data_IF_493222762558
#
_entry.id   IF_493222762558
#
_cell.length_a   1.000
_cell.length_b   1.000
_cell.length_c   1.000
_cell.angle_alpha   90.00
_cell.angle_beta   90.00
_cell.angle_gamma   90.00
#
_symmetry.space_group_name_H-M   'P 1'
#
loop_
_entity.id
_entity.type
_entity.pdbx_description
1 polymer ?
#
# COMPACT_ATOMS: atom_id res chain seq x y z
N UNK A 1 -17.42 -21.02 7.45
CA UNK A 1 -18.34 -22.12 6.42
C UNK A 1 -19.45 -22.21 5.99
N UNK A 2 -19.88 -20.79 5.15
CA UNK A 2 -20.92 -20.60 4.57
C UNK A 2 -21.13 -21.43 3.61
N UNK A 3 -20.23 -21.03 2.17
CA UNK A 3 -20.70 -22.08 1.04
C UNK A 3 -22.00 -23.38 0.62
N UNK A 4 -21.33 -24.63 1.86
CA UNK A 4 -21.98 -25.72 1.87
C UNK A 4 -23.25 -25.70 2.48
N UNK A 5 -23.35 -24.73 3.14
CA UNK A 5 -25.12 -24.22 4.04
C UNK A 5 -26.20 -23.37 2.96
N UNK A 6 -25.14 -22.23 2.33
CA UNK A 6 -26.16 -21.54 1.35
C UNK A 6 -25.97 -22.48 -0.23
N UNK A 7 -25.10 -23.27 0.33
CA UNK A 7 -25.12 -24.22 -1.25
C UNK A 7 -24.62 -23.01 -2.82
N UNK A 8 -23.86 -22.60 -2.21
CA UNK A 8 -23.18 -21.56 -3.13
C UNK A 8 -21.61 -21.63 -3.89
N UNK A 9 -21.19 -21.16 -4.55
CA UNK A 9 -19.76 -21.07 -4.87
C UNK A 9 -18.98 -20.22 -3.93
N UNK A 10 -17.85 -20.67 -3.72
CA UNK A 10 -16.77 -19.90 -3.00
C UNK A 10 -15.40 -19.31 -3.86
N UNK A 11 -14.88 -18.08 -3.95
CA UNK A 11 -13.60 -17.79 -4.25
C UNK A 11 -12.63 -17.86 -2.76
N UNK A 12 -11.24 -18.38 -2.84
CA UNK A 12 -10.38 -18.48 -1.99
C UNK A 12 -9.52 -17.69 -2.30
N UNK A 13 -8.06 -17.17 -1.77
CA UNK A 13 -7.22 -16.70 -2.42
C UNK A 13 -6.44 -17.18 -1.40
N UNK A 14 -5.81 -18.43 -0.94
CA UNK A 14 -5.18 -18.47 0.32
C UNK A 14 -3.68 -18.92 -0.31
N UNK A 15 -2.58 -18.63 0.59
CA UNK A 15 -0.79 -18.83 0.69
C UNK A 15 -0.84 -20.17 1.11
N UNK A 16 -0.42 -21.40 0.40
CA UNK A 16 0.17 -22.39 0.50
C UNK A 16 1.66 -22.69 0.79
N UNK A 17 1.85 -23.68 1.55
CA UNK A 17 3.33 -23.72 1.31
C UNK A 17 3.34 -25.00 0.90
N UNK A 18 4.56 -25.31 -0.18
CA UNK A 18 5.15 -25.77 -0.98
C UNK A 18 6.59 -26.21 -1.11
N UNK A 19 6.87 -27.18 0.34
CA UNK A 19 8.21 -27.22 1.03
C UNK A 19 8.87 -25.86 1.45
N UNK A 20 9.86 -25.56 0.81
CA UNK A 20 10.29 -24.05 1.26
C UNK A 20 9.67 -22.49 0.94
N UNK A 21 9.00 -23.14 -0.35
CA UNK A 21 8.22 -22.15 -0.98
C UNK A 21 7.14 -22.04 -0.96
N UNK A 22 6.75 -20.52 -0.55
CA UNK A 22 5.48 -19.82 -0.71
C UNK A 22 4.59 -19.95 -1.64
N UNK A 23 3.69 -19.95 -1.88
CA UNK A 23 2.66 -19.30 -2.97
C UNK A 23 1.22 -18.72 -3.19
N UNK A 24 0.80 -17.93 -3.47
CA UNK A 24 -0.48 -17.40 -3.50
C UNK A 24 -1.35 -18.25 -4.62
N UNK A 25 -2.41 -18.73 -4.41
CA UNK A 25 -3.12 -19.80 -5.71
C UNK A 25 -4.42 -18.95 -5.13
N UNK A 26 -5.38 -19.16 -6.45
CA UNK A 26 -6.72 -19.03 -6.43
C UNK A 26 -7.13 -20.23 -6.17
N UNK A 27 -8.12 -20.81 -5.35
CA UNK A 27 -9.20 -21.65 -4.86
C UNK A 27 -10.66 -20.94 -5.48
N UNK A 28 -11.56 -21.59 -6.70
CA UNK A 28 -12.80 -21.44 -6.92
C UNK A 28 -12.97 -22.38 -6.98
N UNK A 29 -14.46 -22.92 -6.09
CA UNK A 29 -14.92 -23.82 -6.01
C UNK A 29 -16.94 -23.67 -5.67
N UNK A 30 -17.43 -24.75 -6.64
CA UNK A 30 -19.13 -24.73 -6.51
C UNK A 30 -19.48 -25.93 -5.47
N UNK A 31 -20.71 -26.09 -5.01
CA UNK A 31 -21.70 -26.85 -4.21
C UNK A 31 -22.41 -27.40 -5.44
N UNK A 32 -21.71 -28.37 -6.22
CA UNK A 32 -22.79 -29.47 -6.75
C UNK A 32 -23.92 -30.25 -5.71
N UNK A 33 -25.46 -29.76 -6.42
CA UNK A 33 -26.67 -30.21 -5.34
C UNK A 33 -27.33 -31.46 -6.44
N UNK A 34 -27.83 -32.20 -5.80
CA UNK A 34 -28.51 -32.73 -6.27
C UNK A 34 -30.34 -33.13 -5.18
N UNK A 35 -31.44 -33.29 -6.03
CA UNK A 35 -32.70 -32.31 -4.98
C UNK A 35 -32.42 -31.63 -4.30
N UNK A 36 -31.53 -30.41 -4.69
CA UNK A 36 -31.56 -29.65 -3.38
C UNK A 36 -30.46 -30.15 -2.28
N UNK A 37 -30.02 -31.19 -2.08
CA UNK A 37 -29.16 -31.41 -1.15
C UNK A 37 -27.61 -31.51 -1.67
N UNK A 38 -26.94 -30.94 -0.89
CA UNK A 38 -25.12 -30.56 -1.50
C UNK A 38 -24.30 -32.02 -1.55
N UNK A 39 -24.05 -32.30 -2.91
CA UNK A 39 -23.26 -33.62 -3.35
C UNK A 39 -21.76 -33.44 -3.32
N UNK A 40 -21.79 -32.45 -4.05
CA UNK A 40 -19.57 -32.50 -4.49
C UNK A 40 -19.57 -31.26 -4.22
N UNK A 41 -18.30 -30.97 -3.79
CA UNK A 41 -17.73 -29.52 -4.11
C UNK A 41 -16.57 -29.95 -5.29
N UNK A 42 -16.76 -28.83 -6.39
CA UNK A 42 -15.95 -28.92 -7.70
C UNK A 42 -14.95 -27.80 -8.03
N UNK A 43 -13.94 -27.80 -8.42
CA UNK A 43 -13.36 -26.35 -8.39
C UNK A 43 -11.84 -26.73 -9.43
N UNK A 44 -11.78 -25.17 -9.23
CA UNK A 44 -9.63 -25.20 -9.55
C UNK A 44 -9.07 -24.54 -9.18
N UNK A 45 -7.33 -25.01 -9.23
CA UNK A 45 -6.81 -24.31 -8.40
C UNK A 45 -5.53 -23.62 -9.24
N UNK A 46 -5.60 -22.38 -9.26
CA UNK A 46 -4.65 -21.68 -10.28
C UNK A 46 -3.69 -20.58 -9.38
N UNK A 47 -2.38 -20.68 -9.71
CA UNK A 47 -1.49 -20.05 -9.74
C UNK A 47 -1.87 -19.02 -9.96
N UNK A 48 -1.58 -17.55 -9.09
CA UNK A 48 -1.87 -16.10 -9.92
C UNK A 48 -0.78 -15.56 -10.88
N UNK A 49 -0.52 -15.18 -11.73
CA UNK A 49 0.66 -14.83 -12.70
C UNK A 49 0.95 -13.27 -12.45
N UNK A 50 1.91 -12.57 -12.72
CA UNK A 50 2.64 -11.15 -12.55
C UNK A 50 1.17 -10.36 -13.24
N UNK A 51 1.00 -10.51 -13.87
CA UNK A 51 -0.39 -9.32 -14.44
C UNK A 51 -1.60 -9.86 -13.83
N UNK A 52 -2.18 -10.59 -13.51
CA UNK A 52 -3.16 -10.31 -12.74
C UNK A 52 -2.81 -10.42 -10.66
N UNK A 53 -1.74 -10.48 -10.64
CA UNK A 53 -1.39 -9.93 -9.47
C UNK A 53 -1.59 -8.52 -9.45
N UNK A 54 -0.75 -7.84 -10.78
CA UNK A 54 -0.33 -6.52 -10.72
C UNK A 54 -2.18 -5.82 -10.81
N UNK A 55 -2.96 -6.28 -11.43
CA UNK A 55 -4.47 -5.76 -11.87
C UNK A 55 -4.93 -5.90 -10.26
N UNK A 56 -4.59 -6.48 -9.40
CA UNK A 56 -5.08 -6.50 -8.08
C UNK A 56 -4.79 -5.48 -7.53
N UNK A 57 -3.44 -5.85 -7.34
CA UNK A 57 -2.52 -5.11 -6.02
C UNK A 57 -2.45 -3.44 -6.62
N UNK A 58 -2.25 -3.40 -7.91
CA UNK A 58 -2.54 -1.72 -8.44
C UNK A 58 -3.91 -0.71 -7.98
N UNK A 59 -5.09 -1.82 -8.28
CA UNK A 59 -6.44 -1.22 -7.70
C UNK A 59 -6.15 -1.49 -6.31
N UNK A 60 -6.31 -2.25 -5.57
CA UNK A 60 -5.64 -1.98 -4.34
C UNK A 60 -4.86 -0.90 -3.81
N UNK A 61 -3.90 -0.51 -4.44
CA UNK A 61 -2.94 0.95 -4.01
C UNK A 61 -3.89 2.50 -4.29
N UNK A 62 -4.86 2.11 -4.64
CA UNK A 62 -5.80 3.62 -5.33
C UNK A 62 -6.35 4.53 -4.12
N UNK A 63 -6.33 3.80 -2.93
CA UNK A 63 -6.61 4.33 -1.45
C UNK A 63 -5.33 4.94 -1.02
N UNK A 64 -4.24 4.77 -1.23
CA UNK A 64 -2.77 5.41 -1.01
C UNK A 64 -2.80 6.82 -1.72
N UNK A 65 -2.93 8.19 -0.70
CA UNK A 65 -3.29 9.36 -1.05
C UNK A 65 -1.39 9.57 -1.88
N UNK A 66 -1.10 9.70 -2.82
CA UNK A 66 0.46 10.20 -2.94
C UNK A 66 0.82 10.78 -4.39
N UNK A 67 -0.53 10.66 -4.98
CA UNK A 67 -0.19 10.84 -6.77
C UNK A 67 -1.44 11.94 -6.94
N UNK A 68 -1.67 12.58 -8.04
CA UNK A 68 -2.96 13.71 -8.08
C UNK A 68 -3.65 13.67 -8.98
N UNK A 69 -3.85 12.14 -9.59
CA UNK A 69 -4.34 11.16 -10.36
C UNK A 69 -5.71 10.87 -10.42
N UNK A 70 -6.94 11.31 -9.17
CA UNK A 70 -8.16 11.45 -8.86
C UNK A 70 -8.81 11.88 -9.90
N UNK A 71 -10.00 11.53 -10.01
CA UNK A 71 -11.44 11.77 -10.37
C UNK A 71 -12.00 11.52 -11.83
N UNK A 72 -11.06 10.79 -12.96
CA UNK A 72 -11.85 10.76 -14.11
C UNK A 72 -12.84 9.13 -13.82
N UNK A 73 -13.83 9.97 -15.22
CA UNK A 73 -14.66 8.70 -15.88
C UNK A 73 -14.55 7.63 -16.18
N UNK A 74 -14.18 6.18 -16.29
CA UNK A 74 -13.80 4.96 -16.72
C UNK A 74 -14.24 5.25 -17.82
N UNK A 75 -13.30 5.10 -19.12
CA UNK A 75 -13.37 4.81 -20.29
C UNK A 75 -12.18 3.94 -21.09
N UNK A 76 -12.82 3.10 -21.82
CA UNK A 76 -11.85 1.96 -22.40
C UNK A 76 -11.89 2.07 -23.78
N UNK A 77 -10.69 2.06 -24.61
CA UNK A 77 -11.05 1.62 -26.39
C UNK A 77 -10.94 0.32 -26.80
N UNK A 78 -11.04 -0.64 -25.53
CA UNK A 78 -11.72 -2.31 -25.72
C UNK A 78 -12.24 -2.45 -27.18
N UNK A 79 -13.09 -2.03 -27.49
CA UNK A 79 -13.99 -2.09 -28.75
C UNK A 79 -13.27 -1.63 -29.53
N UNK A 80 -12.40 -0.91 -30.02
CA UNK A 80 -11.58 -0.35 -31.01
C UNK A 80 -11.99 0.41 -31.94
N UNK A 81 -12.91 1.72 -31.45
CA UNK A 81 -13.89 2.72 -31.79
C UNK A 81 -12.92 3.86 -30.99
N UNK A 82 -11.42 3.43 -30.88
CA UNK A 82 -11.20 5.10 -29.98
C UNK A 82 -9.55 4.44 -29.72
N UNK A 83 -8.90 5.53 -28.87
CA UNK A 83 -7.80 5.47 -28.34
C UNK A 83 -7.90 5.66 -26.97
N UNK A 84 -6.75 5.52 -26.10
CA UNK A 84 -6.41 5.85 -24.33
C UNK A 84 -7.26 4.92 -23.91
N UNK A 85 -7.46 4.95 -22.32
CA UNK A 85 -8.11 4.46 -21.31
C UNK A 85 -7.89 5.09 -20.59
N UNK A 86 -8.86 5.78 -19.41
CA UNK A 86 -8.73 6.33 -17.87
C UNK A 86 -9.16 4.70 -17.05
N UNK A 87 -9.10 3.61 -17.21
CA UNK A 87 -8.86 2.05 -16.51
C UNK A 87 -7.24 2.49 -15.55
N UNK A 88 -7.49 2.67 -14.40
CA UNK A 88 -6.64 2.91 -13.82
C UNK A 88 -5.48 1.45 -13.39
N UNK A 89 -5.93 0.01 -14.08
CA UNK A 89 -5.52 -1.24 -13.65
C UNK A 89 -3.97 -1.36 -13.94
N UNK A 90 -2.93 -0.53 -14.24
CA UNK A 90 -1.47 -0.85 -14.22
C UNK A 90 -1.13 0.22 -13.39
N UNK A 91 -1.40 0.67 -12.77
CA UNK A 91 -0.91 0.90 -11.38
C UNK A 91 0.48 1.98 -11.40
N UNK A 92 0.04 3.20 -12.88
CA UNK A 92 0.80 4.01 -12.98
C UNK A 92 -0.03 5.37 -12.42
N UNK A 93 0.80 5.86 -11.37
CA UNK A 93 0.30 7.03 -10.97
C UNK A 93 0.99 8.47 -11.43
N UNK A 94 0.73 9.67 -11.40
CA UNK A 94 1.80 10.65 -11.48
C UNK A 94 1.92 11.46 -10.04
N UNK A 95 3.29 11.80 -10.16
CA UNK A 95 3.69 12.96 -8.78
C UNK A 95 4.30 14.33 -9.23
N UNK A 96 4.22 15.00 -8.63
CA UNK A 96 5.25 16.16 -8.97
C UNK A 96 6.08 16.28 -7.90
N UNK A 97 7.31 16.85 -8.76
CA UNK A 97 8.78 16.26 -8.23
C UNK A 97 9.17 18.18 -7.40
N UNK A 98 9.85 18.67 -7.07
CA UNK A 98 9.85 19.97 -6.18
C UNK A 98 9.77 20.90 -6.89
N UNK A 99 10.33 20.59 -8.14
CA UNK A 99 11.29 21.46 -9.44
C UNK A 99 9.79 21.32 -10.23
N UNK A 100 8.05 21.01 -10.23
CA UNK A 100 7.37 21.21 -10.82
C UNK A 100 7.18 20.10 -11.86
N UNK A 101 8.19 18.87 -11.94
CA UNK A 101 7.77 17.86 -12.96
C UNK A 101 6.95 16.86 -12.68
N UNK A 102 6.30 16.57 -13.69
CA UNK A 102 5.36 15.64 -13.09
C UNK A 102 5.93 14.26 -13.64
N UNK A 103 6.41 13.27 -12.88
CA UNK A 103 7.00 11.92 -12.64
C UNK A 103 5.94 10.79 -13.15
N UNK A 104 6.12 9.91 -13.76
CA UNK A 104 5.48 8.63 -13.74
C UNK A 104 5.95 7.73 -13.02
N UNK A 105 5.23 7.27 -11.59
CA UNK A 105 5.41 5.94 -10.57
C UNK A 105 4.69 4.73 -11.14
N UNK A 106 5.25 4.00 -10.78
CA UNK A 106 4.74 2.08 -10.45
C UNK A 106 4.20 2.87 -9.23
N UNK A 107 2.65 2.71 -9.04
CA UNK A 107 2.39 2.54 -7.58
C UNK A 107 1.49 1.31 -7.47
N UNK A 108 2.10 0.35 -6.62
CA UNK A 108 1.71 -0.89 -6.44
C UNK A 108 1.66 -1.43 -4.68
N UNK A 109 0.66 -2.11 -4.41
CA UNK A 109 0.76 -2.96 -3.12
C UNK A 109 1.78 -4.05 -3.30
N UNK A 110 2.93 -4.54 -2.46
CA UNK A 110 3.87 -5.82 -2.09
C UNK A 110 2.37 -6.77 -2.04
N UNK A 111 1.54 -6.61 -1.21
CA UNK A 111 0.43 -7.11 -0.73
C UNK A 111 -0.86 -6.38 -0.88
N UNK A 112 -2.21 -6.33 -0.71
CA UNK A 112 -3.53 -6.70 -0.12
C UNK A 112 -3.37 -7.43 1.00
N UNK A 113 -3.15 -8.55 1.27
CA UNK A 113 -3.66 -8.92 2.86
C UNK A 113 -2.96 -8.41 3.99
N UNK A 114 -3.52 -8.11 4.37
CA UNK A 114 -3.38 -7.34 6.20
C UNK A 114 -4.43 -8.18 7.30
N UNK A 115 -3.23 -8.39 8.26
CA UNK A 115 -3.10 -8.71 9.84
C UNK A 115 -4.72 -7.91 10.37
N UNK A 116 -4.50 -6.74 10.03
CA UNK A 116 -5.05 -5.30 10.52
C UNK A 116 -7.12 -5.46 10.86
N UNK A 117 -7.72 -5.35 11.22
CA UNK A 117 -9.10 -4.56 11.04
C UNK A 117 -9.65 -3.68 10.81
N UNK A 118 -8.97 -2.77 10.33
CA UNK A 118 -9.40 -1.14 10.11
C UNK A 118 -10.61 -1.70 9.41
N UNK A 119 -11.48 -0.66 9.94
CA UNK A 119 -13.47 -0.38 9.93
C UNK A 119 -13.45 0.09 8.05
N UNK A 120 -12.39 1.72 8.21
CA UNK A 120 -12.58 2.22 6.77
C UNK A 120 -11.34 1.39 5.38
N UNK A 121 -11.15 0.57 5.74
CA UNK A 121 -9.76 -0.12 4.92
C UNK A 121 -10.58 -1.15 4.19
N UNK A 122 -10.86 -1.30 2.56
CA UNK A 122 -11.10 -2.38 1.98
C UNK A 122 -10.38 -3.44 2.01
N UNK A 123 -9.08 -3.51 2.40
CA UNK A 123 -7.88 -4.79 2.80
C UNK A 123 -8.05 -5.25 3.93
N UNK A 124 -8.73 -4.97 4.83
CA UNK A 124 -8.97 -5.66 6.34
C UNK A 124 -8.97 -6.58 6.38
N UNK A 125 -8.39 -7.43 7.06
CA UNK A 125 -8.49 -9.13 7.12
C UNK A 125 -10.09 -9.36 7.20
N UNK A 126 -11.20 -8.87 7.66
CA UNK A 126 -12.19 -9.41 7.52
C UNK A 126 -13.04 -9.10 6.36
N UNK A 127 -12.94 -8.59 5.17
CA UNK A 127 -12.85 -8.29 3.99
C UNK A 127 -13.03 -9.28 2.86
N UNK A 128 -14.30 -9.82 2.19
CA UNK A 128 -13.95 -10.65 1.18
C UNK A 128 -13.47 -10.02 -0.40
N UNK A 129 -12.42 -9.71 -0.23
CA UNK A 129 -11.81 -9.69 -1.40
C UNK A 129 -10.86 -10.00 -2.35
N UNK A 130 -10.58 -10.11 -3.39
CA UNK A 130 -9.70 -11.00 -3.66
C UNK A 130 -8.12 -10.26 -3.05
N UNK A 131 -7.73 -11.61 -3.34
CA UNK A 131 -6.01 -11.08 -2.26
C UNK A 131 -4.98 -11.15 -3.29
N UNK A 132 -3.99 -11.21 -3.54
CA UNK A 132 -2.90 -11.23 -4.25
C UNK A 132 -1.45 -10.84 -3.52
N UNK A 133 -0.40 -11.29 -3.96
CA UNK A 133 0.97 -10.69 -3.05
C UNK A 133 2.05 -10.93 -4.18
N UNK A 134 3.02 -9.96 -4.19
CA UNK A 134 4.70 -10.40 -5.27
C UNK A 134 5.68 -10.69 -4.06
N UNK A 135 6.62 -11.36 -4.42
CA UNK A 135 7.79 -11.58 -4.10
C UNK A 135 8.42 -10.18 -4.07
N UNK A 136 9.82 -10.09 -3.27
CA UNK A 136 10.50 -8.73 -3.34
C UNK A 136 11.42 -8.68 -5.02
N UNK A 137 11.68 -10.08 -5.50
CA UNK A 137 11.81 -10.27 -6.86
C UNK A 137 11.13 -9.72 -7.72
N UNK A 138 9.31 -10.42 -7.66
CA UNK A 138 8.63 -9.71 -8.65
C UNK A 138 8.30 -8.17 -8.64
N UNK A 139 8.40 -8.16 -7.47
CA UNK A 139 8.75 -6.36 -7.37
C UNK A 139 9.80 -5.45 -8.01
N UNK A 140 10.71 -5.87 -7.77
CA UNK A 140 12.23 -5.49 -8.49
C UNK A 140 11.86 -5.56 -10.58
N UNK A 141 12.14 -7.01 -10.69
CA UNK A 141 11.69 -7.65 -12.05
C UNK A 141 10.83 -6.21 -12.64
N UNK A 142 9.06 -6.15 -11.83
CA UNK A 142 8.41 -5.20 -12.21
C UNK A 142 8.84 -4.17 -12.72
N UNK A 143 9.27 -3.39 -11.90
CA UNK A 143 10.42 -1.91 -12.16
C UNK A 143 10.58 -1.96 -12.65
N UNK A 144 12.14 -2.56 -12.76
CA UNK A 144 13.02 -2.71 -13.93
C UNK A 144 12.20 -2.54 -15.35
N UNK A 145 11.41 -3.22 -15.27
CA UNK A 145 10.38 -3.85 -16.79
C UNK A 145 9.81 -2.54 -17.21
N UNK A 146 9.19 -1.57 -16.48
CA UNK A 146 8.57 -0.55 -16.51
C UNK A 146 9.40 0.40 -16.71
N UNK A 147 10.33 0.83 -16.11
CA UNK A 147 11.26 1.85 -16.24
C UNK A 147 12.21 1.57 -17.93
N UNK A 148 12.62 0.21 -17.78
CA UNK A 148 13.92 0.10 -19.55
C UNK A 148 12.16 0.38 -20.70
N UNK A 149 11.33 0.59 -20.35
CA UNK A 149 10.04 0.97 -21.42
C UNK A 149 9.73 2.30 -21.70
N UNK A 150 10.32 3.15 -20.26
CA UNK A 150 9.90 4.60 -20.27
C UNK A 150 8.31 4.93 -19.62
N UNK A 151 7.88 4.04 -19.20
CA UNK A 151 6.64 4.06 -18.70
C UNK A 151 6.61 4.60 -17.20
N UNK A 152 7.45 4.09 -16.70
CA UNK A 152 7.69 5.09 -15.00
C UNK A 152 9.01 5.87 -14.76
N UNK A 153 9.06 6.54 -13.74
CA UNK A 153 10.37 7.22 -13.70
C UNK A 153 10.77 6.67 -12.20
N UNK A 154 9.95 5.90 -11.37
CA UNK A 154 10.51 5.44 -9.70
C UNK A 154 9.07 4.37 -9.60
N UNK A 155 9.29 4.00 -8.38
CA UNK A 155 8.65 3.15 -7.39
C UNK A 155 7.72 3.85 -6.28
N UNK A 156 6.13 3.63 -5.74
CA UNK A 156 5.54 4.08 -4.72
C UNK A 156 5.18 2.33 -4.47
N UNK A 157 5.73 1.82 -3.32
CA UNK A 157 5.60 0.64 -2.86
C UNK A 157 4.82 0.92 -0.90
N UNK A 158 3.69 0.35 -0.93
CA UNK A 158 3.03 0.23 0.09
C UNK A 158 2.58 -1.56 0.75
N UNK A 159 1.96 -1.86 1.52
CA UNK A 159 1.66 -3.15 1.64
C UNK A 159 0.49 -3.61 2.86
N UNK A 160 -0.12 -4.08 2.76
CA UNK A 160 -0.79 -4.56 3.53
C UNK A 160 0.17 -5.51 4.67
N UNK A 161 -0.28 -5.71 6.04
CA UNK A 161 0.86 -6.72 7.01
C UNK A 161 0.56 -8.13 6.88
N UNK A 162 1.76 -8.64 6.79
CA UNK A 162 1.63 -10.62 6.45
C UNK A 162 2.87 -10.90 7.25
N UNK A 163 2.40 -11.88 8.27
CA UNK A 163 2.98 -12.33 9.21
C UNK A 163 3.58 -11.58 10.45
N UNK A 164 4.32 -10.44 10.41
CA UNK A 164 4.27 -9.54 11.13
C UNK A 164 4.89 -7.74 10.67
N UNK A 165 4.53 -6.75 11.27
CA UNK A 165 5.08 -5.62 11.10
C UNK A 165 6.41 -6.23 10.43
N UNK A 166 7.55 -6.07 11.25
CA UNK A 166 9.03 -6.72 11.11
C UNK A 166 9.36 -7.45 9.73
N UNK A 167 8.40 -8.76 8.93
CA UNK A 167 8.22 -9.35 8.33
C UNK A 167 8.12 -8.76 7.11
N UNK A 168 6.75 -7.73 6.70
CA UNK A 168 6.51 -7.13 5.59
C UNK A 168 7.62 -5.97 5.49
N UNK A 169 8.14 -5.69 6.28
CA UNK A 169 8.68 -4.38 6.66
C UNK A 169 10.54 -4.60 5.68
N UNK A 170 10.62 -6.23 5.86
CA UNK A 170 11.83 -6.42 5.41
C UNK A 170 11.93 -7.07 3.85
N UNK A 171 10.87 -6.85 4.14
CA UNK A 171 10.19 -7.87 2.29
C UNK A 171 10.09 -6.34 1.61
N UNK A 172 9.69 -4.92 2.15
CA UNK A 172 9.88 -3.75 1.39
C UNK A 172 10.98 -3.30 1.24
N UNK A 173 12.29 -3.46 2.18
CA UNK A 173 13.14 -3.17 2.63
C UNK A 173 13.64 -3.62 1.56
N UNK A 174 13.99 -4.65 1.09
CA UNK A 174 14.64 -5.88 0.61
C UNK A 174 14.28 -5.33 -0.98
N UNK A 175 12.91 -5.28 -1.14
CA UNK A 175 12.71 -4.40 -2.60
C UNK A 175 13.90 -3.17 -2.85
N UNK A 176 13.71 -2.44 -2.23
CA UNK A 176 14.79 -1.08 -2.07
C UNK A 176 16.11 -1.29 -2.44
N UNK A 177 16.75 -2.06 -1.34
CA UNK A 177 17.69 -2.58 -1.03
C UNK A 177 18.19 -2.78 -2.49
N UNK A 178 17.43 -4.00 -3.05
CA UNK A 178 18.22 -4.91 -4.15
C UNK A 178 17.68 -4.15 -5.68
N UNK A 179 16.99 -2.54 -5.30
CA UNK A 179 16.60 -2.13 -6.95
C UNK A 179 18.34 -1.26 -6.59
N UNK A 180 19.01 -0.55 -5.35
CA UNK A 180 19.75 0.39 -5.33
C UNK A 180 21.26 -0.29 -5.65
N UNK A 181 21.13 -1.62 -4.82
CA UNK A 181 22.46 -2.04 -5.17
C UNK A 181 22.71 -3.25 -5.65
N UNK A 182 21.60 -4.30 -6.09
CA UNK A 182 21.82 -5.06 -7.04
C UNK A 182 21.33 -4.91 -8.73
N UNK A 183 21.26 -3.79 -9.16
CA UNK A 183 20.31 -2.60 -10.15
C UNK A 183 20.82 -1.70 -10.58
N UNK A 184 21.57 -1.19 -9.63
CA UNK A 184 21.71 0.48 -9.60
C UNK A 184 20.51 1.55 -9.95
N UNK A 185 19.39 1.00 -9.64
CA UNK A 185 18.73 1.59 -9.84
C UNK A 185 18.54 3.15 -9.53
N UNK A 186 18.31 3.93 -10.56
CA UNK A 186 18.69 5.67 -10.12
C UNK A 186 17.23 6.31 -10.41
N UNK A 187 16.32 5.74 -10.39
CA UNK A 187 14.98 6.23 -10.26
C UNK A 187 14.22 6.31 -8.85
N UNK A 188 13.37 7.27 -8.91
CA UNK A 188 12.53 7.68 -8.01
C UNK A 188 11.79 6.29 -6.91
N UNK A 189 12.16 6.39 -5.24
CA UNK A 189 11.49 5.35 -4.45
C UNK A 189 11.04 5.89 -3.23
N UNK A 190 9.38 5.64 -3.36
CA UNK A 190 8.93 6.12 -1.92
C UNK A 190 8.33 5.19 -1.48
N UNK A 191 8.66 4.52 -0.42
CA UNK A 191 8.58 3.41 0.80
C UNK A 191 7.09 3.89 1.59
N UNK A 192 6.04 3.43 1.47
CA UNK A 192 5.02 3.57 3.18
C UNK A 192 5.42 2.43 4.18
N UNK A 193 5.94 3.09 5.08
CA UNK A 193 6.74 2.42 6.27
C UNK A 193 5.60 2.03 7.35
N UNK A 194 5.83 0.78 7.74
CA UNK A 194 4.92 0.03 8.76
C UNK A 194 5.52 0.74 9.88
N UNK A 195 4.49 1.31 10.78
CA UNK A 195 4.85 2.23 12.01
C UNK A 195 5.60 1.17 13.17
N UNK A 196 4.72 -0.04 13.35
CA UNK A 196 4.87 -1.14 14.23
C UNK A 196 5.88 -1.96 13.85
N UNK A 197 6.29 -1.66 13.31
CA UNK A 197 7.92 -2.53 12.65
C UNK A 197 9.03 -2.39 13.03
N UNK A 198 10.31 -2.80 13.83
CA UNK A 198 11.47 -2.63 14.52
C UNK A 198 11.78 -1.26 13.70
N UNK A 199 12.12 -0.04 14.74
CA UNK A 199 12.97 1.40 13.99
C UNK A 199 13.97 1.14 12.70
N UNK A 200 14.72 -0.05 13.21
CA UNK A 200 16.05 -0.28 12.15
C UNK A 200 15.27 -0.54 10.79
N UNK A 201 14.44 -1.55 10.70
CA UNK A 201 13.65 -1.70 9.27
C UNK A 201 13.85 -0.27 8.79
N UNK A 202 12.86 0.53 9.42
CA UNK A 202 12.49 1.72 9.19
C UNK A 202 13.29 2.68 8.71
N UNK A 203 14.92 2.54 9.38
CA UNK A 203 16.09 3.47 9.12
C UNK A 203 16.50 2.64 7.64
N UNK A 204 16.87 1.26 7.84
CA UNK A 204 17.45 0.86 6.59
C UNK A 204 16.03 0.88 5.58
N UNK A 205 15.09 1.37 5.19
CA UNK A 205 14.35 1.78 4.42
C UNK A 205 14.63 3.08 3.90
N UNK A 206 15.12 3.60 4.44
CA UNK A 206 15.33 5.77 4.73
C UNK A 206 16.56 5.60 3.54
N UNK A 207 17.51 4.83 3.79
CA UNK A 207 19.30 4.79 3.28
C UNK A 207 18.82 4.23 1.90
N UNK A 208 17.98 3.47 1.46
CA UNK A 208 17.53 2.69 -0.41
C UNK A 208 15.94 4.18 -0.71
N UNK A 209 15.18 4.03 0.17
CA UNK A 209 14.46 5.05 -0.32
C UNK A 209 14.16 7.17 -0.50
N UNK A 210 13.99 7.43 -1.44
CA UNK A 210 14.08 8.72 -1.84
C UNK A 210 12.66 9.94 -0.62
N UNK A 211 11.79 8.81 -0.73
CA UNK A 211 10.79 9.49 0.48
C UNK A 211 9.93 8.36 1.37
N UNK A 212 9.97 8.84 2.88
CA UNK A 212 9.23 7.46 3.77
C UNK A 212 7.46 8.13 3.74
N UNK A 213 6.77 7.71 3.81
CA UNK A 213 5.44 7.49 4.57
C UNK A 213 4.89 7.09 5.11
N UNK A 214 4.45 7.83 6.48
CA UNK A 214 3.33 7.20 7.75
C UNK A 214 2.17 7.34 7.60
N UNK A 215 1.35 6.95 7.57
CA UNK A 215 0.23 7.16 7.65
C UNK A 215 -0.29 7.23 8.80
N UNK A 216 -1.36 8.39 9.42
CA UNK A 216 -1.99 8.60 10.78
C UNK A 216 -3.29 8.12 10.77
N UNK A 217 -3.45 8.12 9.35
CA UNK A 217 -5.03 7.69 9.05
C UNK A 217 -6.05 8.29 9.78
N UNK A 218 -6.32 9.15 10.94
CA UNK A 218 -8.13 9.53 11.33
C UNK A 218 -7.06 11.26 11.88
N UNK A 219 -7.62 12.19 11.79
CA UNK A 219 -7.69 13.34 12.41
C UNK A 219 -7.38 13.20 14.02
N UNK A 220 -8.44 12.67 14.27
CA UNK A 220 -9.00 12.31 15.60
C UNK A 220 -8.24 11.42 16.51
N UNK A 221 -7.87 11.56 17.46
CA UNK A 221 -7.24 10.23 18.08
C UNK A 221 -8.51 9.08 18.30
N UNK A 222 -9.64 10.02 19.06
CA UNK A 222 -10.86 8.83 18.94
C UNK A 222 -11.27 8.28 17.73
N UNK A 223 -11.35 8.76 16.87
CA UNK A 223 -11.48 8.06 15.64
C UNK A 223 -10.43 7.28 14.95
N UNK A 224 -9.20 6.96 15.50
CA UNK A 224 -8.10 6.40 15.32
C UNK A 224 -8.39 5.48 15.98
N UNK A 225 -8.99 4.94 17.43
CA UNK A 225 -9.16 3.98 18.23
C UNK A 225 -10.34 3.17 17.65
N UNK A 226 -11.53 4.01 17.39
CA UNK A 226 -13.01 3.29 17.12
C UNK A 226 -12.21 2.69 15.44
N UNK A 227 -11.83 3.50 14.67
CA UNK A 227 -11.84 2.87 13.19
C UNK A 227 -10.06 2.28 13.17
N UNK A 228 -9.55 1.95 13.72
CA UNK A 228 -8.83 1.25 13.29
C UNK A 228 -7.62 0.58 15.03
N UNK A 229 -8.30 -0.08 15.76
CA UNK A 229 -8.67 -0.29 17.00
C UNK A 229 -6.43 -1.06 17.16
N UNK A 230 -5.96 -2.52 15.86
CA UNK A 230 -4.88 -2.53 16.13
C UNK A 230 -3.65 -1.74 16.22
N UNK A 231 -4.00 -0.33 15.64
CA UNK A 231 -2.99 1.37 15.09
C UNK A 231 -3.51 2.20 16.52
N UNK A 232 -1.77 2.56 17.11
CA UNK A 232 -1.30 3.27 18.19
C UNK A 232 -0.92 4.72 17.48
N UNK A 233 -1.40 5.26 17.64
CA UNK A 233 -0.87 7.15 17.75
C UNK A 233 0.56 7.37 17.96
N UNK A 234 0.75 6.96 19.26
CA UNK A 234 2.05 7.02 20.04
C UNK A 234 3.19 5.97 19.07
N UNK A 235 2.72 5.11 18.76
CA UNK A 235 4.09 4.13 17.68
C UNK A 235 3.97 5.03 16.40
N UNK A 236 3.04 5.30 15.79
CA UNK A 236 2.66 5.97 14.54
C UNK A 236 3.77 7.40 15.07
N UNK A 237 3.85 8.04 15.80
CA UNK A 237 3.81 9.58 15.89
C UNK A 237 5.72 9.14 16.43
N UNK A 238 6.13 8.03 17.29
CA UNK A 238 7.50 7.99 17.37
C UNK A 238 7.89 7.50 16.29
N UNK A 239 7.93 6.48 15.30
CA UNK A 239 8.16 6.09 14.40
C UNK A 239 8.39 7.24 12.96
N UNK A 240 7.37 8.84 13.16
CA UNK A 240 7.89 9.58 12.36
C UNK A 240 8.25 11.06 13.10
N UNK A 241 8.95 10.42 14.39
CA UNK A 241 10.00 11.36 15.04
C UNK A 241 11.58 11.08 14.43
N UNK A 242 11.65 9.41 14.81
CA UNK A 242 12.73 8.83 14.58
C UNK A 242 13.62 9.29 13.28
N UNK A 243 12.53 9.11 12.44
CA UNK A 243 12.38 9.27 10.77
C UNK A 243 13.07 10.74 10.46
N UNK A 244 12.27 11.82 11.33
CA UNK A 244 12.61 13.03 11.33
C UNK A 244 14.12 13.60 11.48
N UNK A 245 15.12 12.85 12.98
CA UNK A 245 15.76 12.65 13.41
C UNK A 245 16.83 12.12 12.38
N UNK A 246 16.62 10.89 11.59
CA UNK A 246 17.43 10.65 11.12
C UNK A 246 17.55 11.21 9.55
N UNK A 247 16.43 12.09 9.01
CA UNK A 247 17.12 12.74 8.25
C UNK A 247 17.72 14.17 8.55
N UNK A 248 17.75 14.71 9.93
CA UNK A 248 18.04 15.99 10.22
C UNK A 248 19.77 15.43 10.29
N UNK A 249 19.93 14.30 11.49
CA UNK A 249 21.07 13.72 11.70
C UNK A 249 22.41 13.52 10.34
N UNK A 250 21.40 13.03 9.25
CA UNK A 250 22.32 12.51 7.54
C UNK A 250 22.30 13.89 7.09
N UNK A 251 21.62 14.98 7.06
CA UNK A 251 21.64 16.27 6.76
C UNK A 251 22.90 16.86 7.59
N UNK A 252 23.26 16.94 8.35
CA UNK A 252 24.37 17.59 9.19
C UNK A 252 25.76 16.69 9.06
N UNK A 253 25.79 15.54 8.96
CA UNK A 253 26.85 14.19 8.57
C UNK A 253 27.33 14.85 7.19
N UNK A 254 26.07 14.82 6.07
CA UNK A 254 26.40 14.90 4.83
C UNK A 254 27.28 16.61 4.47
N UNK A 255 26.55 17.82 5.22
CA UNK A 255 27.62 18.56 5.26
C UNK A 255 28.97 18.25 5.62
N UNK A 256 29.34 17.61 6.96
CA UNK A 256 30.70 17.59 7.31
C UNK A 256 31.53 16.61 6.20
N UNK A 257 30.76 15.17 5.80
CA UNK A 257 31.49 14.04 4.88
C UNK A 257 30.44 14.20 3.67
N UNK A 258 31.67 14.28 2.64
CA UNK A 258 30.90 14.05 1.44
C UNK A 258 30.58 12.30 0.68
N UNK A 259 31.14 11.75 1.54
CA UNK A 259 30.51 10.05 1.83
C UNK A 259 29.33 9.37 2.97
N UNK A 260 29.23 10.69 3.27
CA UNK A 260 28.02 10.25 4.31
C UNK A 260 26.74 9.95 3.44
N UNK A 261 26.28 8.75 3.99
CA UNK A 261 25.11 8.08 3.00
C UNK A 261 23.54 9.38 2.93
N UNK A 262 22.87 9.15 1.91
CA UNK A 262 21.20 9.91 1.87
C UNK A 262 20.34 8.96 2.65
N UNK A 263 19.87 9.93 3.22
CA UNK A 263 18.27 9.06 4.41
C UNK A 263 17.51 9.89 3.58
N UNK A 264 16.29 9.35 2.97
CA UNK A 264 15.03 10.15 2.60
C UNK A 264 15.17 11.54 2.18
N UNK A 265 15.96 11.55 1.49
CA UNK A 265 16.18 13.08 0.35
C UNK A 265 15.16 14.12 0.20
N UNK A 266 13.97 13.54 -0.17
CA UNK A 266 12.78 14.04 -0.29
C UNK A 266 11.81 14.02 1.01
N UNK A 267 12.69 13.66 1.79
CA UNK A 267 12.02 13.97 3.49
C UNK A 267 10.69 13.09 3.71
N UNK A 268 9.87 13.13 4.84
CA UNK A 268 8.70 12.23 5.29
C UNK A 268 7.68 12.93 5.23
N UNK A 269 6.66 12.28 4.43
CA UNK A 269 5.07 12.53 4.57
C UNK A 269 4.12 12.01 5.14
N UNK A 270 2.82 11.96 5.38
CA UNK A 270 1.80 11.33 5.76
C UNK A 270 0.22 11.37 5.22
N UNK A 271 -0.48 10.54 5.18
CA UNK A 271 -1.72 10.67 5.18
C UNK A 271 -2.85 10.13 5.93
N UNK A 272 -4.06 11.33 6.16
CA UNK A 272 -5.27 11.06 6.61
C UNK A 272 -6.45 11.03 5.63
N UNK A 273 -7.44 10.10 6.19
CA UNK A 273 -8.87 10.00 5.68
C UNK A 273 -9.57 11.27 6.57
N UNK A 274 -10.45 11.83 5.61
CA UNK A 274 -11.48 12.85 5.75
C UNK A 274 -12.50 12.62 5.72
N UNK A 275 -13.70 12.33 6.63
CA UNK A 275 -15.18 12.24 6.69
C UNK A 275 -15.17 10.78 6.88
N UNK A 276 -14.72 10.16 7.22
CA UNK A 276 -14.62 8.61 8.33
C UNK A 276 -15.43 9.18 9.83
N UNK A 277 -15.27 10.34 10.35
CA UNK A 277 -15.44 10.02 11.73
C UNK A 277 -16.55 11.53 11.95
N UNK A 278 -16.64 12.00 12.86
CA UNK A 278 -17.33 13.39 13.28
C UNK A 278 -15.79 14.67 13.44
N UNK A 279 -15.22 14.40 12.85
CA UNK A 279 -13.85 15.17 12.93
C UNK A 279 -14.33 16.62 12.03
N UNK A 280 -14.10 17.67 12.66
CA UNK A 280 -13.93 19.09 11.78
C UNK A 280 -13.33 19.23 11.25
N UNK A 281 -13.15 20.45 10.42
CA UNK A 281 -12.93 21.12 9.78
C UNK A 281 -11.22 22.00 10.34
N UNK A 282 -11.55 22.24 11.87
CA UNK A 282 -10.75 22.29 12.87
C UNK A 282 -10.10 21.25 13.43
N UNK A 283 -10.49 20.43 13.57
CA UNK A 283 -9.77 19.21 13.88
C UNK A 283 -8.60 18.74 12.76
N UNK A 284 -9.09 18.97 11.68
CA UNK A 284 -8.25 18.12 10.71
C UNK A 284 -7.15 19.27 10.60
N UNK A 285 -7.43 20.95 10.10
CA UNK A 285 -6.38 21.65 10.11
C UNK A 285 -5.44 21.53 11.47
N UNK A 286 -5.92 21.67 12.66
CA UNK A 286 -5.17 21.85 13.70
C UNK A 286 -4.31 20.26 13.79
N UNK A 287 -4.84 19.47 13.40
CA UNK A 287 -3.96 18.40 13.13
C UNK A 287 -2.77 18.25 12.24
N UNK A 288 -3.04 18.69 11.08
CA UNK A 288 -1.99 18.72 9.76
C UNK A 288 -1.24 19.94 10.23
N UNK A 289 -1.23 21.12 11.32
CA UNK A 289 -0.35 21.64 11.10
C UNK A 289 0.75 21.07 12.42
N UNK A 290 -0.04 20.62 13.51
CA UNK A 290 0.80 19.75 14.29
C UNK A 290 1.72 18.84 13.95
N UNK A 291 1.26 17.84 12.69
CA UNK A 291 2.16 16.94 12.31
C UNK A 291 3.26 18.00 11.59
N UNK A 292 3.02 18.93 10.80
CA UNK A 292 4.11 19.60 9.91
C UNK A 292 5.12 20.12 11.25
N UNK A 293 4.56 20.86 12.42
CA UNK A 293 5.69 21.26 13.67
C UNK A 293 6.16 20.50 13.97
N UNK A 294 5.52 19.23 14.69
CA UNK A 294 6.59 18.08 15.31
C UNK A 294 7.41 17.29 14.25
N UNK A 295 6.91 16.79 13.34
CA UNK A 295 7.60 15.87 12.39
C UNK A 295 8.33 16.40 11.06
N UNK A 296 8.15 17.75 10.73
CA UNK A 296 8.95 18.20 9.23
C UNK A 296 8.77 18.03 8.57
N UNK A 297 6.82 17.45 8.23
CA UNK A 297 6.19 16.84 7.36
C UNK A 297 7.01 17.58 6.12
N UNK A 298 7.10 16.80 4.65
CA UNK A 298 7.27 17.90 3.45
C UNK A 298 5.54 17.35 2.99
N UNK A 299 4.83 16.61 3.18
CA UNK A 299 3.03 16.58 2.96
C UNK A 299 1.96 15.92 3.46
N UNK A 300 1.43 16.21 3.70
CA UNK A 300 -0.29 15.90 4.42
C UNK A 300 -1.10 15.88 3.38
N UNK A 301 -1.29 14.23 3.10
CA UNK A 301 -2.32 14.10 1.82
C UNK A 301 -3.76 13.32 2.51
N UNK A 302 -4.65 14.08 1.83
CA UNK A 302 -6.26 14.11 2.30
C UNK A 302 -6.90 12.89 1.57
N UNK A 303 -7.50 11.88 1.83
CA UNK A 303 -8.23 11.41 0.81
C UNK A 303 -9.49 11.47 1.50
N UNK A 304 -10.95 11.33 1.02
CA UNK A 304 -11.78 11.43 0.98
C UNK A 304 -12.14 9.94 1.80
N UNK A 305 -12.80 10.11 3.04
CA UNK A 305 -13.62 8.52 2.80
C UNK A 305 -14.49 7.88 1.61
N UNK A 306 -14.54 6.91 1.28
CA UNK A 306 -15.04 5.90 0.04
C UNK A 306 -15.69 4.74 0.99
N UNK A 307 -17.09 5.13 0.85
CA UNK A 307 -17.58 3.56 1.29
C UNK A 307 -17.18 2.38 0.57
N UNK A 308 -17.34 0.77 1.29
CA UNK A 308 -16.53 0.10 0.94
C UNK A 308 -17.54 -1.01 0.63
N UNK A 309 -17.36 -1.71 -0.54
CA UNK A 309 -18.84 -2.60 -0.20
C UNK A 309 -19.12 -3.90 0.27
N UNK A 310 -18.04 -4.40 1.16
CA UNK A 310 -18.23 -5.14 2.48
C UNK A 310 -18.21 -3.89 3.62
N UNK A 311 -19.06 -3.22 3.85
CA UNK A 311 -19.21 -2.33 4.98
C UNK A 311 -18.74 -2.75 6.80
N UNK A 312 -17.95 -2.02 7.02
CA UNK A 312 -17.74 -2.65 8.63
C UNK A 312 -19.04 -3.19 9.35
N UNK A 313 -19.38 -3.71 10.20
CA UNK A 313 -20.37 -3.56 11.36
C UNK A 313 -20.36 -2.22 12.31
N UNK A 314 -19.29 -1.91 12.42
CA UNK A 314 -19.21 -0.54 13.32
C UNK A 314 -19.07 0.54 12.53
N UNK A 315 -20.61 1.51 12.50
CA UNK A 315 -21.21 2.48 12.11
C UNK A 315 -19.88 3.60 11.32
N UNK A 316 -19.17 4.07 10.26
CA UNK A 316 -18.91 4.70 9.86
C UNK A 316 -19.63 6.03 8.99
N UNK A 317 -19.46 7.09 9.58
CA UNK A 317 -21.12 8.42 9.99
C UNK A 317 -21.35 8.97 11.20
#
# INVERSE_FOLDING_TARGET
>A
MAAIRDRSGFTLDPEIAVGPTRRWIRIVAQVECDEGRPMRLFGSKTDLDVQQKLAILADAAKYDASCASSGSVKRTSRDGKGLGSTDQGMGICHAYAPDGRCISLLKILLTNSCIFDCHYCINRKSSNVRRARFTAAEVVRLTLSFYRRNYIEGLFLSSGIIGSSNYTMEQMVEVARSLREDHDFRGYIHLKTIPDADPELVHQAGLHADRLSINVELPTLAGLTRLAPEKSAARIEGAMAGTKLAIADTSDARKRFKSAPRFAPAGQSTQMIVGADAATDGDIVTRASSLYDRFGLRRVYYSAFSPIPDASAVRIG
#
